data_IF_744556970961
#
_entry.id   IF_744556970961
#
_cell.length_a   1.000
_cell.length_b   1.000
_cell.length_c   1.000
_cell.angle_alpha   90.00
_cell.angle_beta   90.00
_cell.angle_gamma   90.00
#
_symmetry.space_group_name_H-M   'P 1'
#
loop_
_entity.id
_entity.type
_entity.pdbx_description
1 polymer ?
#
# COMPACT_ATOMS: atom_id res chain seq x y z
N UNK A 1 42.54 30.49 34.72
CA UNK A 1 40.83 31.15 34.18
C UNK A 1 40.33 30.78 33.12
N UNK A 2 40.35 28.98 32.85
CA UNK A 2 39.54 28.39 31.43
C UNK A 2 38.16 29.28 31.42
N UNK A 3 37.87 29.71 30.34
CA UNK A 3 36.27 30.12 30.07
C UNK A 3 35.93 28.46 29.62
N UNK A 4 34.56 27.92 30.48
CA UNK A 4 34.69 27.24 29.59
C UNK A 4 33.50 27.50 28.85
N UNK A 5 33.71 27.30 27.28
CA UNK A 5 32.25 27.71 26.22
C UNK A 5 31.42 26.19 26.11
N UNK A 6 30.21 26.78 26.81
CA UNK A 6 29.09 25.47 27.02
C UNK A 6 28.59 26.21 25.71
N UNK A 7 28.28 26.18 24.50
CA UNK A 7 27.97 25.97 23.82
C UNK A 7 27.23 24.33 23.26
N UNK A 8 26.44 24.48 24.63
CA UNK A 8 24.85 23.04 23.82
C UNK A 8 24.29 23.81 22.94
N UNK A 9 23.61 23.21 21.90
CA UNK A 9 23.25 23.41 21.30
C UNK A 9 21.90 23.27 21.39
N UNK A 10 21.39 24.67 22.02
CA UNK A 10 20.16 25.32 22.11
C UNK A 10 19.49 25.51 20.90
N UNK A 11 18.50 24.64 20.34
CA UNK A 11 17.50 25.11 19.29
C UNK A 11 17.14 26.72 19.27
N UNK A 12 17.65 27.31 18.66
CA UNK A 12 16.72 28.85 18.85
C UNK A 12 15.44 28.59 17.85
N UNK A 13 14.64 29.59 18.83
CA UNK A 13 13.04 29.59 18.62
C UNK A 13 12.83 30.05 17.01
N UNK A 14 13.61 30.91 16.68
CA UNK A 14 13.89 31.21 14.96
C UNK A 14 14.39 29.61 14.21
N UNK A 15 15.13 28.42 14.52
CA UNK A 15 14.81 27.08 14.20
C UNK A 15 14.06 26.94 14.31
N UNK A 16 13.50 26.23 15.19
CA UNK A 16 12.05 25.56 15.63
C UNK A 16 11.38 26.26 14.55
N UNK A 17 11.18 27.05 14.43
CA UNK A 17 9.79 27.96 13.42
C UNK A 17 10.10 27.73 12.17
N UNK A 18 11.16 27.52 11.81
CA UNK A 18 11.76 27.01 9.90
C UNK A 18 11.67 26.04 9.81
N UNK A 19 11.67 25.05 11.36
CA UNK A 19 11.53 23.48 10.94
C UNK A 19 9.64 23.50 10.84
N UNK A 20 9.02 24.09 11.82
CA UNK A 20 7.62 24.20 11.60
C UNK A 20 6.86 24.57 10.20
N UNK A 21 7.77 25.01 9.19
CA UNK A 21 7.01 25.56 8.07
C UNK A 21 7.79 24.12 6.77
N UNK A 22 8.61 23.45 7.32
CA UNK A 22 8.33 22.47 6.24
C UNK A 22 7.76 21.10 6.65
N UNK A 23 7.64 20.21 5.00
CA UNK A 23 6.70 19.02 5.51
C UNK A 23 7.43 17.66 6.76
N UNK A 24 6.60 17.42 6.95
CA UNK A 24 7.10 15.96 8.28
C UNK A 24 8.24 15.00 7.58
N UNK A 25 8.28 14.98 5.80
CA UNK A 25 9.32 14.33 5.52
C UNK A 25 10.11 15.12 5.10
N UNK A 26 10.40 15.99 4.65
CA UNK A 26 11.19 17.23 4.81
C UNK A 26 11.94 17.07 6.11
N UNK A 27 11.31 17.57 7.22
CA UNK A 27 11.86 17.68 8.97
C UNK A 27 12.44 16.51 9.13
N UNK A 28 11.98 15.10 8.40
CA UNK A 28 12.93 14.12 8.67
C UNK A 28 14.07 14.01 8.27
N UNK A 29 14.45 14.10 7.02
CA UNK A 29 15.24 14.13 6.25
C UNK A 29 16.51 15.01 6.77
N UNK A 30 15.78 16.45 7.20
CA UNK A 30 17.13 17.62 7.98
C UNK A 30 17.57 16.89 9.05
N UNK A 31 16.66 16.41 9.80
CA UNK A 31 17.01 15.78 11.45
C UNK A 31 18.46 14.45 11.21
N UNK A 32 17.89 13.77 10.04
CA UNK A 32 18.34 12.59 10.20
C UNK A 32 19.89 13.32 9.21
N UNK A 33 20.33 14.03 8.13
CA UNK A 33 21.55 15.07 8.16
C UNK A 33 22.33 15.74 9.29
N UNK A 34 21.47 16.26 9.98
CA UNK A 34 22.33 16.81 11.64
C UNK A 34 22.72 15.80 12.55
N UNK A 35 21.93 14.60 12.26
CA UNK A 35 22.46 13.69 13.24
C UNK A 35 23.42 12.97 12.28
N UNK A 36 23.67 12.91 11.22
CA UNK A 36 24.92 11.75 10.67
C UNK A 36 25.87 13.25 10.59
N UNK A 37 25.77 14.52 10.60
CA UNK A 37 27.02 15.26 11.20
C UNK A 37 27.86 15.32 12.57
N UNK A 38 26.46 15.29 13.41
CA UNK A 38 27.01 14.94 14.59
C UNK A 38 27.64 14.13 14.99
N UNK A 39 27.29 12.91 14.23
CA UNK A 39 28.14 11.62 14.73
C UNK A 39 29.40 11.40 14.08
N UNK A 40 29.23 12.32 12.84
CA UNK A 40 31.41 12.43 12.06
C UNK A 40 32.01 13.05 13.44
N UNK A 41 31.96 13.23 14.59
CA UNK A 41 32.33 14.17 15.15
C UNK A 41 32.52 12.98 16.52
N UNK A 42 31.93 12.18 16.41
CA UNK A 42 31.70 11.48 18.04
C UNK A 42 32.23 9.66 17.00
N UNK A 43 32.94 8.89 17.59
CA UNK A 43 33.40 7.60 16.86
C UNK A 43 32.23 6.69 16.89
N UNK A 44 30.63 6.95 16.89
CA UNK A 44 29.52 6.16 17.23
C UNK A 44 28.96 5.79 16.30
N UNK A 45 28.45 4.47 15.77
CA UNK A 45 27.30 4.44 14.70
C UNK A 45 26.01 4.68 14.81
N UNK A 46 25.08 5.30 13.84
CA UNK A 46 23.95 5.73 13.92
C UNK A 46 23.23 5.05 13.78
N UNK A 47 22.08 4.16 14.72
CA UNK A 47 21.03 3.40 14.45
C UNK A 47 19.75 4.51 14.13
N UNK A 48 19.37 3.97 12.96
CA UNK A 48 18.49 4.85 11.56
C UNK A 48 17.37 4.42 12.10
N UNK A 49 16.17 4.81 12.80
CA UNK A 49 14.98 4.11 12.99
C UNK A 49 13.85 4.83 12.89
N UNK A 50 14.44 6.42 11.53
CA UNK A 50 13.15 7.43 11.00
C UNK A 50 12.32 6.66 9.87
N UNK A 51 13.04 5.73 9.39
CA UNK A 51 12.97 5.20 8.03
C UNK A 51 12.38 3.70 8.42
N UNK A 52 11.57 3.42 8.53
CA UNK A 52 10.95 1.77 8.25
C UNK A 52 11.41 1.12 6.32
N UNK A 53 12.28 0.72 6.01
CA UNK A 53 12.43 -0.07 4.87
C UNK A 53 11.88 -1.50 4.96
N UNK A 54 10.58 -1.94 4.59
CA UNK A 54 9.81 -2.81 4.06
C UNK A 54 10.96 -3.57 3.76
N UNK A 55 10.91 -4.89 3.71
CA UNK A 55 11.88 -5.59 3.41
C UNK A 55 10.80 -6.79 2.05
N UNK A 56 10.80 -5.86 0.66
CA UNK A 56 10.16 -6.31 -0.53
C UNK A 56 10.85 -6.61 -1.56
N UNK A 57 12.35 -6.89 -1.28
CA UNK A 57 13.49 -7.86 -2.32
C UNK A 57 12.88 -9.30 -1.75
N UNK A 58 11.73 -9.57 -1.91
CA UNK A 58 11.39 -11.68 -1.97
C UNK A 58 11.91 -11.92 -3.55
N UNK A 59 12.93 -12.27 -3.59
CA UNK A 59 13.36 -13.08 -4.47
C UNK A 59 13.03 -13.75 -5.59
N UNK A 60 12.12 -14.85 -5.16
CA UNK A 60 11.68 -15.86 -5.08
C UNK A 60 10.28 -15.39 -6.68
N UNK A 61 9.43 -15.07 -5.74
CA UNK A 61 8.02 -14.03 -6.32
C UNK A 61 8.67 -13.37 -7.77
N UNK A 62 10.00 -12.78 -7.43
CA UNK A 62 10.19 -11.91 -8.49
C UNK A 62 10.94 -13.04 -10.14
N UNK A 63 11.30 -13.50 -9.82
CA UNK A 63 12.07 -15.53 -10.27
C UNK A 63 10.94 -15.97 -11.22
N UNK A 64 9.78 -15.91 -10.51
CA UNK A 64 8.44 -16.59 -10.60
C UNK A 64 8.24 -15.57 -11.79
N UNK A 65 8.14 -14.18 -12.05
CA UNK A 65 6.93 -13.13 -12.45
C UNK A 65 8.07 -13.24 -13.38
N UNK A 66 9.55 -13.13 -13.58
CA UNK A 66 10.60 -13.52 -14.62
C UNK A 66 10.00 -14.89 -15.04
N UNK A 67 10.36 -15.64 -15.10
CA UNK A 67 9.91 -16.97 -15.32
C UNK A 67 8.46 -16.90 -16.39
N UNK A 68 7.07 -16.49 -15.60
CA UNK A 68 6.08 -16.33 -16.25
C UNK A 68 6.58 -15.42 -17.68
N UNK A 69 7.45 -14.29 -17.39
CA UNK A 69 7.18 -13.11 -18.64
C UNK A 69 7.91 -14.03 -19.70
N UNK A 70 8.78 -14.49 -19.53
CA UNK A 70 9.58 -15.84 -20.52
C UNK A 70 8.50 -16.25 -20.98
N UNK A 71 7.58 -17.01 -20.41
CA UNK A 71 6.84 -18.15 -21.39
C UNK A 71 6.15 -16.96 -22.28
N UNK A 72 5.49 -16.29 -21.83
CA UNK A 72 4.30 -15.05 -21.91
C UNK A 72 5.13 -14.57 -23.79
N UNK A 73 6.68 -14.10 -23.25
CA UNK A 73 7.33 -13.93 -24.77
C UNK A 73 7.78 -14.91 -25.49
N UNK A 74 7.12 -16.03 -25.20
CA UNK A 74 7.75 -17.31 -26.10
C UNK A 74 6.07 -17.70 -27.09
N UNK A 75 5.13 -17.51 -26.09
CA UNK A 75 3.97 -17.22 -26.82
C UNK A 75 3.55 -16.46 -28.01
N UNK A 76 3.86 -15.14 -27.78
CA UNK A 76 3.93 -13.93 -28.38
C UNK A 76 5.13 -14.67 -30.05
N UNK A 77 6.21 -15.02 -29.50
CA UNK A 77 6.70 -15.12 -30.81
C UNK A 77 6.08 -16.32 -31.50
N UNK A 78 5.76 -17.36 -30.60
CA UNK A 78 4.80 -18.18 -31.14
C UNK A 78 3.83 -18.01 -32.36
N UNK A 79 3.26 -17.08 -32.31
CA UNK A 79 2.48 -16.67 -32.95
C UNK A 79 2.41 -15.56 -34.08
N UNK A 80 3.71 -14.62 -33.50
CA UNK A 80 3.78 -13.71 -34.22
C UNK A 80 4.07 -13.26 -35.80
N UNK A 81 4.27 -14.45 -36.61
CA UNK A 81 4.17 -14.48 -38.02
C UNK A 81 2.91 -15.27 -38.35
N UNK A 82 1.89 -15.72 -37.60
CA UNK A 82 1.03 -16.35 -38.13
C UNK A 82 -0.32 -15.20 -38.80
N UNK A 83 -0.63 -15.95 -39.83
CA UNK A 83 -1.75 -15.11 -40.85
C UNK A 83 -3.01 -14.78 -39.60
N UNK A 84 -3.28 -15.76 -38.82
CA UNK A 84 -4.24 -15.33 -37.36
C UNK A 84 -3.83 -14.74 -35.95
N UNK A 85 -2.45 -14.45 -36.34
CA UNK A 85 -1.66 -13.88 -35.42
C UNK A 85 -1.77 -12.58 -35.24
N UNK A 86 -2.47 -11.54 -34.83
CA UNK A 86 -2.40 -10.44 -34.07
C UNK A 86 -1.26 -10.01 -33.53
N UNK A 87 -0.43 -9.49 -34.62
CA UNK A 87 0.93 -8.78 -33.81
C UNK A 87 1.42 -9.51 -32.69
N UNK A 88 1.34 -10.77 -32.90
CA UNK A 88 2.07 -11.44 -31.74
C UNK A 88 1.43 -11.68 -29.98
N UNK A 89 0.37 -11.49 -30.51
CA UNK A 89 -1.17 -11.02 -29.39
C UNK A 89 -0.78 -13.12 -28.56
N UNK A 90 -0.70 -13.48 -27.83
CA UNK A 90 -1.32 -14.96 -27.58
C UNK A 90 -2.38 -15.37 -27.53
N UNK A 91 -2.27 -16.26 -27.99
CA UNK A 91 -3.88 -17.19 -28.41
C UNK A 91 -4.38 -18.23 -27.12
N UNK A 92 -5.34 -18.45 -26.84
CA UNK A 92 -5.78 -19.24 -25.35
C UNK A 92 -5.35 -20.62 -25.72
N UNK A 93 -5.88 -20.80 -27.14
CA UNK A 93 -6.14 -22.29 -27.25
C UNK A 93 -5.40 -23.19 -27.18
N UNK A 94 -5.59 -24.23 -25.81
CA UNK A 94 -4.50 -25.23 -25.83
C UNK A 94 -3.04 -24.41 -25.09
N UNK A 95 -3.15 -23.22 -24.62
CA UNK A 95 -1.90 -22.07 -23.80
C UNK A 95 -1.50 -23.03 -22.40
N UNK A 96 -2.33 -23.78 -21.62
CA UNK A 96 -2.39 -24.03 -20.83
C UNK A 96 -1.05 -25.34 -20.29
N UNK A 97 -1.67 -26.51 -21.22
CA UNK A 97 -0.81 -27.44 -22.07
C UNK A 97 0.70 -27.19 -22.54
N UNK A 98 0.46 -25.80 -23.20
CA UNK A 98 2.23 -25.25 -23.75
C UNK A 98 2.48 -24.87 -22.51
N UNK A 99 1.78 -24.24 -21.37
CA UNK A 99 2.70 -23.70 -19.93
C UNK A 99 3.18 -24.77 -19.33
N UNK A 100 2.24 -25.85 -18.99
CA UNK A 100 3.07 -26.95 -18.34
C UNK A 100 3.91 -27.60 -19.09
N UNK A 101 4.19 -27.98 -20.16
CA UNK A 101 5.41 -27.96 -21.05
C UNK A 101 6.72 -27.34 -20.81
N UNK A 102 6.28 -25.93 -20.69
CA UNK A 102 7.09 -24.69 -20.27
C UNK A 102 7.53 -25.59 -18.43
N UNK A 103 6.95 -25.33 -17.60
CA UNK A 103 6.95 -25.38 -16.44
C UNK A 103 8.19 -26.52 -16.05
N UNK A 104 7.82 -28.14 -17.05
CA UNK A 104 8.70 -29.41 -16.79
C UNK A 104 9.95 -29.03 -17.40
N UNK A 105 9.85 -28.43 -19.05
CA UNK A 105 11.18 -28.00 -19.03
C UNK A 105 12.30 -27.00 -18.44
N UNK A 106 11.74 -26.30 -17.59
CA UNK A 106 12.34 -24.79 -16.72
C UNK A 106 12.38 -25.40 -15.46
N UNK A 107 11.79 -26.44 -14.61
CA UNK A 107 11.47 -27.09 -13.40
C UNK A 107 12.72 -26.67 -12.25
N UNK A 108 14.24 -26.46 -12.75
CA UNK A 108 15.29 -26.46 -12.26
C UNK A 108 15.50 -25.00 -12.03
N UNK A 109 14.51 -24.01 -12.78
CA UNK A 109 14.97 -22.39 -12.59
C UNK A 109 14.19 -22.27 -11.68
N UNK A 110 14.88 -20.66 -11.10
CA UNK A 110 14.31 -20.01 -9.71
C UNK A 110 13.13 -19.85 -10.41
N UNK A 111 12.46 -19.88 -9.11
CA UNK A 111 10.55 -19.39 -8.94
C UNK A 111 10.09 -20.54 -9.71
N UNK A 112 10.12 -21.28 -10.50
CA UNK A 112 9.11 -22.35 -10.78
C UNK A 112 8.34 -23.22 -10.18
N UNK A 113 8.73 -23.75 -8.82
CA UNK A 113 8.13 -24.29 -7.99
C UNK A 113 6.84 -23.60 -7.37
N UNK A 114 7.31 -22.35 -7.58
CA UNK A 114 6.01 -20.73 -6.87
C UNK A 114 5.10 -20.80 -7.63
N UNK A 115 5.92 -20.66 -9.13
CA UNK A 115 4.70 -20.55 -10.64
C UNK A 115 4.07 -21.79 -10.64
N UNK A 116 4.39 -23.00 -10.45
CA UNK A 116 3.45 -24.21 -10.42
C UNK A 116 3.01 -24.59 -9.41
N UNK A 117 3.11 -24.02 -7.85
CA UNK A 117 2.33 -23.93 -7.04
C UNK A 117 1.27 -22.97 -7.28
N UNK A 118 1.07 -21.92 -7.68
CA UNK A 118 0.14 -20.86 -7.90
C UNK A 118 -0.83 -21.41 -8.78
N UNK A 119 -0.39 -22.04 -10.12
CA UNK A 119 -1.16 -22.27 -10.97
C UNK A 119 -2.37 -23.76 -10.34
N UNK A 120 -1.14 -24.61 -9.90
CA UNK A 120 -1.81 -25.19 -9.10
C UNK A 120 -2.84 -25.36 -8.43
N UNK A 121 -2.58 -24.23 -7.39
CA UNK A 121 -3.57 -23.59 -6.45
C UNK A 121 -5.12 -22.88 -7.10
N UNK A 122 -4.80 -22.58 -8.40
CA UNK A 122 -6.27 -21.60 -8.53
C UNK A 122 -6.66 -23.06 -9.39
N UNK A 123 -6.28 -23.84 -10.38
CA UNK A 123 -7.29 -24.84 -10.22
C UNK A 123 -7.87 -25.46 -9.59
N UNK A 124 -6.73 -26.18 -8.40
CA UNK A 124 -8.16 -26.39 -6.92
C UNK A 124 -9.03 -26.18 -6.00
N UNK A 125 -8.32 -24.80 -5.78
CA UNK A 125 -9.01 -23.93 -4.75
C UNK A 125 -10.25 -23.37 -6.09
N UNK A 126 -9.99 -22.89 -7.29
CA UNK A 126 -10.61 -21.51 -7.87
C UNK A 126 -11.44 -22.10 -9.14
N UNK A 127 -11.38 -23.78 -9.21
CA UNK A 127 -11.83 -23.87 -10.22
C UNK A 127 -11.36 -23.28 -11.53
N UNK A 128 -10.45 -23.10 -11.43
CA UNK A 128 -10.50 -22.10 -12.70
C UNK A 128 -9.97 -22.35 -14.01
N UNK A 129 -10.38 -22.42 -14.88
CA UNK A 129 -10.61 -23.08 -16.48
C UNK A 129 -8.84 -22.88 -16.84
N UNK A 130 -8.11 -24.00 -17.26
CA UNK A 130 -6.80 -23.74 -17.59
C UNK A 130 -6.25 -22.76 -18.34
N UNK A 131 -7.00 -22.75 -19.46
CA UNK A 131 -6.60 -21.78 -20.48
C UNK A 131 -6.70 -20.41 -20.48
N UNK A 132 -7.88 -20.39 -20.19
CA UNK A 132 -8.24 -18.84 -19.41
C UNK A 132 -7.57 -18.04 -18.77
N UNK A 133 -7.26 -18.88 -17.79
CA UNK A 133 -6.24 -18.50 -16.40
C UNK A 133 -4.79 -18.26 -17.12
N UNK A 134 -4.06 -19.43 -17.95
CA UNK A 134 -2.96 -18.72 -18.54
C UNK A 134 -2.81 -18.05 -19.96
N UNK A 135 -3.93 -17.86 -20.08
CA UNK A 135 -4.08 -16.63 -21.17
C UNK A 135 -4.15 -15.46 -20.65
N UNK A 136 -4.96 -14.99 -19.27
CA UNK A 136 -4.63 -13.64 -18.41
C UNK A 136 -3.86 -13.72 -18.31
N UNK A 137 -2.63 -14.97 -17.52
CA UNK A 137 -1.42 -14.74 -17.26
C UNK A 137 -0.26 -13.81 -18.17
N UNK A 138 -0.29 -14.37 -19.33
CA UNK A 138 0.34 -14.47 -20.79
C UNK A 138 0.38 -13.18 -20.92
N UNK A 139 -0.91 -12.19 -20.99
CA UNK A 139 -1.25 -11.33 -21.47
C UNK A 139 -0.69 -10.25 -20.68
N UNK A 140 -1.16 -10.48 -19.28
CA UNK A 140 -1.27 -9.76 -18.03
C UNK A 140 0.51 -9.46 -18.60
N UNK A 141 1.28 -10.31 -18.28
CA UNK A 141 2.57 -10.24 -18.07
C UNK A 141 3.46 -9.25 -19.48
N UNK A 142 2.68 -9.69 -20.30
CA UNK A 142 3.27 -9.05 -21.89
C UNK A 142 2.98 -7.48 -21.82
N UNK A 143 1.60 -7.32 -21.24
CA UNK A 143 0.75 -6.02 -21.06
C UNK A 143 0.46 -5.61 -22.62
N UNK A 144 -0.20 -6.37 -22.99
CA UNK A 144 -1.36 -6.34 -23.86
C UNK A 144 -2.84 -6.06 -23.93
N UNK A 145 -2.90 -5.41 -22.83
CA UNK A 145 -4.60 -5.51 -22.22
C UNK A 145 -4.63 -3.90 -22.55
N UNK A 146 -4.69 -3.31 -23.98
CA UNK A 146 -4.79 -2.14 -24.57
C UNK A 146 -6.38 -2.11 -25.74
N UNK A 147 -7.06 -1.71 -25.98
CA UNK A 147 -7.20 0.00 -25.05
C UNK A 147 -7.90 -0.36 -24.21
N UNK A 148 -8.46 -0.68 -23.13
CA UNK A 148 -9.47 -1.30 -21.89
C UNK A 148 -9.22 -1.79 -21.06
N UNK A 149 -7.64 -1.38 -20.21
CA UNK A 149 -7.26 -2.36 -19.13
C UNK A 149 -7.99 -2.59 -18.24
N UNK A 150 -8.27 -3.92 -17.46
CA UNK A 150 -9.10 -4.08 -16.45
C UNK A 150 -8.65 -3.35 -15.49
N UNK A 151 -9.33 -3.06 -13.96
CA UNK A 151 -8.77 -2.72 -12.81
C UNK A 151 -7.45 -3.80 -12.02
N UNK A 152 -7.92 -5.16 -12.17
CA UNK A 152 -7.31 -5.42 -11.66
C UNK A 152 -7.33 -6.73 -12.48
N UNK A 153 -6.11 -7.62 -12.95
CA UNK A 153 -6.66 -8.96 -12.79
C UNK A 153 -7.35 -9.87 -12.70
N UNK A 154 -8.42 -10.68 -13.50
CA UNK A 154 -9.31 -11.80 -12.66
C UNK A 154 -8.82 -12.39 -11.59
N UNK A 155 -8.16 -13.19 -11.71
CA UNK A 155 -7.32 -14.06 -11.13
C UNK A 155 -6.86 -13.76 -10.00
N UNK A 156 -5.77 -12.89 -10.43
CA UNK A 156 -4.91 -12.29 -9.55
C UNK A 156 -5.71 -11.20 -8.48
N UNK A 157 -6.86 -10.61 -8.74
CA UNK A 157 -8.07 -10.66 -8.39
C UNK A 157 -8.56 -11.58 -6.83
N UNK A 158 -8.97 -12.93 -7.38
CA UNK A 158 -9.55 -13.92 -6.46
C UNK A 158 -8.07 -14.64 -5.28
N UNK A 159 -7.01 -14.14 -5.74
CA UNK A 159 -5.64 -14.41 -4.88
C UNK A 159 -5.45 -13.39 -3.93
N UNK A 160 -6.04 -12.02 -4.37
CA UNK A 160 -5.70 -10.84 -3.55
C UNK A 160 -6.61 -10.76 -2.36
N UNK A 161 -7.95 -11.11 -2.68
CA UNK A 161 -9.30 -11.72 -1.84
C UNK A 161 -8.91 -12.34 -0.68
N UNK A 162 -8.58 -13.61 -1.35
CA UNK A 162 -7.99 -14.89 -0.28
C UNK A 162 -7.29 -14.73 0.75
N UNK A 163 -5.76 -13.78 0.42
CA UNK A 163 -4.85 -13.05 0.90
C UNK A 163 -5.54 -12.35 1.87
N UNK A 164 -6.36 -11.24 1.66
CA UNK A 164 -7.34 -10.33 2.34
C UNK A 164 -8.03 -10.89 3.48
N UNK A 165 -8.81 -12.17 3.07
CA UNK A 165 -9.53 -12.26 3.49
C UNK A 165 -9.04 -13.43 5.07
N UNK A 166 -7.62 -14.11 4.69
CA UNK A 166 -7.13 -14.57 5.52
C UNK A 166 -6.26 -13.52 6.54
N UNK A 167 -5.56 -12.97 6.36
CA UNK A 167 -4.59 -11.94 6.82
C UNK A 167 -5.30 -10.77 7.19
N UNK A 168 -6.65 -10.02 6.97
CA UNK A 168 -7.28 -8.89 7.38
C UNK A 168 -8.62 -9.07 8.60
N UNK A 169 -8.85 -10.66 8.03
CA UNK A 169 -10.39 -10.84 8.53
C UNK A 169 -9.85 -12.74 9.84
N UNK A 170 -9.44 -13.06 9.27
CA UNK A 170 -9.24 -14.00 10.27
C UNK A 170 -10.02 -15.38 9.51
N UNK A 171 -9.79 -15.52 8.52
CA UNK A 171 -10.11 -16.35 7.42
C UNK A 171 -12.05 -15.89 7.23
N UNK A 172 -12.37 -15.21 8.45
CA UNK A 172 -13.56 -14.95 7.93
C UNK A 172 -14.06 -13.27 7.41
N UNK A 173 -14.23 -13.23 6.36
CA UNK A 173 -14.04 -11.97 5.34
C UNK A 173 -15.69 -11.43 5.35
N UNK A 174 -16.05 -10.12 5.49
CA UNK A 174 -17.63 -9.56 5.44
C UNK A 174 -18.33 -10.19 4.52
N UNK A 175 -19.31 -10.33 5.10
CA UNK A 175 -20.91 -10.52 4.46
C UNK A 175 -20.91 -9.92 2.73
N UNK A 176 -20.89 -10.49 1.77
CA UNK A 176 -21.20 -9.04 0.79
C UNK A 176 -19.94 -9.05 -0.43
N UNK A 177 -20.16 -8.71 -1.53
CA UNK A 177 -19.67 -8.43 -2.66
C UNK A 177 -18.75 -7.07 -2.12
N UNK A 178 -17.51 -7.31 -2.63
CA UNK A 178 -16.36 -6.21 -2.73
C UNK A 178 -15.59 -6.75 -3.86
N UNK A 179 -14.85 -5.30 -4.46
CA UNK A 179 -14.08 -5.02 -5.20
C UNK A 179 -12.69 -4.32 -5.00
N UNK A 180 -11.80 -5.16 -5.65
CA UNK A 180 -10.46 -4.74 -5.31
C UNK A 180 -9.97 -3.97 -6.83
N UNK A 181 -9.31 -2.57 -6.38
CA UNK A 181 -8.35 -1.59 -7.19
C UNK A 181 -7.04 -1.69 -7.17
N UNK A 182 -6.61 -2.08 -8.02
CA UNK A 182 -4.99 -2.23 -7.54
C UNK A 182 -4.24 -0.72 -8.22
N UNK A 183 -3.46 -0.16 -6.72
CA UNK A 183 -2.77 0.95 -7.44
C UNK A 183 -1.36 1.11 -6.62
N UNK A 184 -0.40 2.30 -7.47
CA UNK A 184 0.65 2.02 -7.18
C UNK A 184 1.15 2.94 -5.77
N UNK A 185 0.44 1.99 -4.83
CA UNK A 185 0.72 2.05 -3.41
C UNK A 185 -0.30 3.22 -2.60
N UNK A 186 0.10 3.00 -0.97
CA UNK A 186 -0.88 3.80 -0.28
C UNK A 186 -1.52 5.50 -0.72
N UNK A 187 -0.04 6.11 -0.73
CA UNK A 187 -0.53 7.63 -1.62
C UNK A 187 -1.66 7.50 -2.61
N UNK A 188 -1.16 6.84 -3.71
CA UNK A 188 -1.74 6.81 -4.82
C UNK A 188 -3.07 6.64 -4.71
N UNK A 189 -3.25 5.25 -3.89
CA UNK A 189 -4.81 4.86 -3.43
C UNK A 189 -5.40 6.27 -3.10
N UNK A 190 -4.66 7.26 -1.85
CA UNK A 190 -5.99 8.45 -0.92
C UNK A 190 -5.68 9.51 -2.35
N UNK A 191 -5.17 9.88 -3.09
CA UNK A 191 -5.26 10.56 -4.94
C UNK A 191 -6.60 10.08 -5.04
N UNK A 192 -6.52 8.88 -5.10
CA UNK A 192 -7.71 8.10 -6.75
C UNK A 192 -8.91 8.07 -5.44
N UNK A 193 -8.83 7.60 -4.20
CA UNK A 193 -10.00 8.04 -3.36
C UNK A 193 -10.60 9.43 -3.25
N UNK A 194 -9.53 10.71 -3.15
CA UNK A 194 -10.47 11.86 -3.12
C UNK A 194 -10.45 12.55 -4.61
N UNK A 195 -10.23 12.32 -6.11
CA UNK A 195 -10.40 12.21 -6.61
C UNK A 195 -11.87 11.59 -7.15
N UNK A 196 -12.25 10.31 -6.54
CA UNK A 196 -13.07 9.82 -6.78
C UNK A 196 -14.69 10.31 -5.93
N UNK A 197 -14.43 10.79 -4.77
CA UNK A 197 -15.13 11.35 -3.83
C UNK A 197 -15.36 13.18 -4.68
N UNK A 198 -14.57 13.34 -5.18
CA UNK A 198 -15.03 14.57 -5.99
C UNK A 198 -15.51 14.94 -7.02
N UNK A 199 -15.09 14.25 -8.09
CA UNK A 199 -15.83 13.86 -9.28
C UNK A 199 -17.49 13.23 -9.36
N UNK A 200 -17.33 11.98 -8.30
CA UNK A 200 -18.69 12.01 -7.58
C UNK A 200 -19.47 13.00 -6.90
N UNK A 201 -19.27 14.23 -6.53
CA UNK A 201 -19.61 15.40 -5.93
C UNK A 201 -19.84 14.91 -4.12
N UNK A 202 -19.34 13.41 -4.12
CA UNK A 202 -19.65 13.43 -2.17
C UNK A 202 -18.53 13.77 -1.55
N UNK A 203 -17.96 14.85 -2.11
CA UNK A 203 -16.55 15.62 -1.25
C UNK A 203 -16.68 16.99 -2.34
N UNK A 204 -16.50 18.21 -1.56
CA UNK A 204 -16.62 19.64 -2.51
C UNK A 204 -15.35 20.20 -1.70
N UNK A 205 -14.30 20.74 -2.80
CA UNK A 205 -13.66 22.29 -1.78
C UNK A 205 -13.95 22.63 -0.71
N UNK A 206 -13.37 22.94 0.29
CA UNK A 206 -13.79 23.54 1.51
C UNK A 206 -14.86 22.46 2.29
N UNK A 207 -14.89 21.03 2.17
CA UNK A 207 -15.87 20.38 3.10
C UNK A 207 -14.70 20.00 3.84
N UNK A 208 -16.03 19.83 5.04
CA UNK A 208 -14.92 18.98 6.28
C UNK A 208 -14.59 17.47 6.25
N UNK A 209 -13.20 16.88 6.69
CA UNK A 209 -12.73 15.77 6.92
C UNK A 209 -12.73 15.94 8.02
N UNK A 210 -12.53 14.54 8.45
CA UNK A 210 -11.97 13.88 9.92
C UNK A 210 -10.79 13.13 9.57
N UNK A 211 -9.81 13.58 10.75
CA UNK A 211 -8.14 12.37 10.48
C UNK A 211 -7.89 11.81 11.64
N UNK A 212 -8.07 10.69 12.14
CA UNK A 212 -7.80 10.03 12.89
C UNK A 212 -6.15 9.58 13.23
N UNK A 213 -5.56 10.55 13.96
CA UNK A 213 -4.29 10.84 14.04
C UNK A 213 -3.46 10.47 15.38
N UNK A 214 -2.12 9.99 15.28
CA UNK A 214 -1.31 9.75 14.59
C UNK A 214 -1.48 8.59 13.04
N UNK A 215 -1.02 9.34 11.80
CA UNK A 215 -1.41 8.73 10.90
C UNK A 215 -0.14 9.23 9.59
N UNK A 216 -0.09 8.06 8.67
CA UNK A 216 0.84 8.60 7.89
C UNK A 216 0.80 9.84 7.23
N UNK A 217 1.77 10.93 6.86
CA UNK A 217 1.82 11.84 6.28
C UNK A 217 0.96 12.06 5.18
N UNK A 218 1.21 11.61 4.00
CA UNK A 218 0.36 11.56 2.98
C UNK A 218 -0.91 11.83 3.13
N UNK A 219 -1.60 11.00 4.23
CA UNK A 219 -2.77 11.76 4.87
C UNK A 219 -3.07 12.78 5.00
N UNK A 220 -2.29 13.36 5.61
CA UNK A 220 -2.44 14.75 6.23
C UNK A 220 -2.32 16.30 5.21
N UNK A 221 -1.33 15.77 4.33
CA UNK A 221 -0.66 16.94 3.14
C UNK A 221 -1.93 16.29 2.22
N UNK A 222 -2.08 15.61 1.32
CA UNK A 222 -3.08 15.14 0.78
C UNK A 222 -4.19 15.99 0.69
N UNK A 223 -5.06 16.20 1.60
CA UNK A 223 -5.89 16.78 1.67
C UNK A 223 -5.99 18.14 1.55
N UNK A 224 -5.42 18.89 1.67
CA UNK A 224 -4.71 19.98 2.14
C UNK A 224 -4.41 21.20 0.86
N UNK A 225 -4.05 20.17 -0.35
CA UNK A 225 -3.56 20.64 -1.91
C UNK A 225 -4.39 21.13 -2.58
N UNK A 226 -4.07 21.96 -2.83
CA UNK A 226 -4.70 22.97 -4.15
C UNK A 226 -6.27 22.52 -5.27
N UNK A 227 -5.90 20.79 -5.38
CA UNK A 227 -6.97 20.12 -5.92
C UNK A 227 -8.06 19.86 -4.64
N UNK A 228 -7.85 19.37 -3.75
CA UNK A 228 -8.53 19.36 -3.03
C UNK A 228 -9.23 20.49 -1.77
N UNK A 229 -8.36 20.90 -1.43
CA UNK A 229 -8.71 22.22 -0.04
C UNK A 229 -9.82 21.57 0.54
N UNK A 230 -9.62 20.24 1.46
CA UNK A 230 -10.02 19.82 2.50
C UNK A 230 -10.72 20.67 3.81
N UNK A 231 -11.29 21.17 4.56
CA UNK A 231 -11.19 21.22 5.81
C UNK A 231 -10.85 20.30 6.49
N UNK A 232 -9.87 19.97 7.45
CA UNK A 232 -8.91 18.93 8.17
C UNK A 232 -9.49 19.25 9.22
N UNK A 233 -10.41 18.21 10.07
CA UNK A 233 -10.07 18.36 11.62
C UNK A 233 -9.42 16.80 12.02
N UNK A 234 -8.52 17.28 12.85
CA UNK A 234 -7.43 16.16 13.12
C UNK A 234 -8.24 15.55 15.00
N UNK A 235 -8.53 14.43 14.85
CA UNK A 235 -8.71 13.72 16.05
C UNK A 235 -7.33 13.04 16.49
N UNK A 236 -7.10 13.43 17.61
CA UNK A 236 -5.50 13.05 18.07
C UNK A 236 -5.92 12.18 19.27
N UNK A 237 -4.89 10.95 19.07
CA UNK A 237 -4.57 10.01 19.97
C UNK A 237 -3.70 10.22 21.21
N UNK A 238 -3.40 10.73 22.33
CA UNK A 238 -2.91 10.61 23.68
C UNK A 238 -2.44 9.16 23.61
N UNK A 239 -1.12 9.35 23.99
CA UNK A 239 -0.32 7.87 24.65
C UNK A 239 -0.42 8.01 26.24
N UNK A 240 -0.99 6.97 26.33
CA UNK A 240 -1.53 6.37 27.54
C UNK A 240 -0.21 5.34 28.53
N UNK A 241 -0.36 5.72 29.63
CA UNK A 241 0.89 4.77 30.26
C UNK A 241 -0.14 3.76 30.74
N UNK A 242 -0.39 2.57 30.92
CA UNK A 242 -0.94 1.59 31.62
C UNK A 242 -0.34 0.17 32.01
N UNK A 243 0.26 0.33 33.51
CA UNK A 243 1.04 -0.86 33.87
C UNK A 243 2.33 -1.39 33.33
N UNK A 244 3.05 0.38 32.72
CA UNK A 244 4.21 0.60 32.11
C UNK A 244 4.05 0.47 30.79
N UNK A 245 3.03 0.23 30.14
CA UNK A 245 2.81 -0.06 28.89
C UNK A 245 2.14 1.39 27.48
N UNK A 246 3.11 2.00 26.93
CA UNK A 246 2.37 2.65 26.16
C UNK A 246 1.54 2.24 25.26
N UNK A 247 0.23 2.89 25.41
CA UNK A 247 -0.56 2.97 24.21
C UNK A 247 -1.14 3.96 23.72
N UNK A 248 -1.81 3.90 22.46
CA UNK A 248 -2.17 5.60 22.12
C UNK A 248 -4.13 5.20 21.73
N UNK A 249 -4.66 6.04 22.61
CA UNK A 249 -6.25 6.17 22.78
C UNK A 249 -6.69 7.31 22.56
N UNK A 250 -7.72 7.39 21.36
CA UNK A 250 -8.52 8.42 21.73
C UNK A 250 -9.51 9.22 22.54
N UNK A 251 -9.86 10.53 23.56
CA UNK A 251 -10.90 10.61 24.10
C UNK A 251 -11.96 10.72 23.83
N UNK A 252 -12.88 10.47 24.42
CA UNK A 252 -14.70 10.51 24.38
C UNK A 252 -14.99 12.22 23.62
N UNK A 253 -14.24 12.93 24.19
CA UNK A 253 -14.34 14.59 23.95
C UNK A 253 -13.89 15.10 22.47
N UNK A 254 -12.53 14.31 22.10
CA UNK A 254 -12.30 14.39 20.55
C UNK A 254 -13.00 13.21 19.58
N UNK A 255 -13.76 12.36 19.83
CA UNK A 255 -14.53 11.84 19.33
C UNK A 255 -15.74 12.14 19.44
N UNK A 256 -16.52 12.74 19.95
CA UNK A 256 -17.40 13.86 20.47
C UNK A 256 -17.38 14.84 18.80
N UNK A 257 -15.92 15.37 18.44
CA UNK A 257 -15.66 16.30 17.55
C UNK A 257 -16.67 15.68 16.63
N UNK A 258 -16.38 14.52 15.87
CA UNK A 258 -17.08 13.94 14.62
C UNK A 258 -18.40 14.47 14.51
N UNK A 259 -19.36 14.79 16.09
CA UNK A 259 -20.72 14.33 15.58
C UNK A 259 -20.62 16.22 14.85
N UNK A 260 -19.99 17.06 13.85
CA UNK A 260 -20.31 18.01 13.97
C UNK A 260 -20.53 17.66 12.06
N UNK A 261 -21.99 18.40 11.90
CA UNK A 261 -22.40 18.23 10.92
C UNK A 261 -21.75 18.13 9.43
N UNK A 262 -20.94 19.45 9.68
CA UNK A 262 -19.85 19.70 8.78
C UNK A 262 -18.85 18.66 8.31
N UNK A 263 -18.67 17.96 9.33
CA UNK A 263 -17.85 16.72 8.84
C UNK A 263 -18.16 15.54 8.01
N UNK A 264 -17.78 15.33 6.49
CA UNK A 264 -18.64 14.73 5.43
C UNK A 264 -17.75 13.77 5.38
N UNK A 265 -16.70 13.45 6.31
CA UNK A 265 -15.97 11.76 5.93
C UNK A 265 -14.75 11.87 7.14
N UNK A 266 -14.70 10.22 7.52
CA UNK A 266 -14.12 10.26 8.43
C UNK A 266 -12.73 9.14 8.01
N UNK A 267 -11.26 9.25 8.04
CA UNK A 267 -9.87 8.59 7.34
C UNK A 267 -9.74 8.10 8.75
N UNK A 268 -9.56 6.62 8.58
CA UNK A 268 -8.84 5.77 9.59
C UNK A 268 -7.64 4.71 9.49
N UNK A 269 -6.73 5.05 9.91
CA UNK A 269 -5.31 4.13 9.81
C UNK A 269 -5.92 2.75 10.77
N UNK A 270 -6.18 1.73 10.88
CA UNK A 270 -6.19 0.78 12.00
C UNK A 270 -5.50 -0.69 11.15
N UNK A 271 -4.84 -0.72 12.15
CA UNK A 271 -3.56 -0.68 13.11
C UNK A 271 -3.28 1.05 12.22
N UNK A 272 -2.96 2.19 13.27
CA UNK A 272 -2.53 3.22 13.75
C UNK A 272 -0.93 2.79 12.21
N UNK A 273 -0.64 3.84 11.54
CA UNK A 273 0.72 4.25 11.14
C UNK A 273 1.20 5.77 11.82
N UNK A 274 2.52 5.67 12.49
CA UNK A 274 3.75 5.03 13.13
C UNK A 274 3.31 3.91 14.11
N UNK A 275 2.34 4.10 14.67
CA UNK A 275 2.83 3.79 16.59
C UNK A 275 1.77 2.34 16.24
N UNK A 276 1.56 1.36 15.04
CA UNK A 276 1.02 0.07 14.86
C UNK A 276 -0.38 -0.11 16.12
N UNK A 277 -0.81 0.74 16.68
CA UNK A 277 -1.86 0.20 17.52
C UNK A 277 -2.96 0.25 16.76
N UNK A 278 -4.29 -0.50 17.48
CA UNK A 278 -5.44 -1.07 17.28
C UNK A 278 -6.20 0.04 17.68
N UNK A 279 -7.15 0.54 17.32
CA UNK A 279 -7.95 1.35 18.04
C UNK A 279 -9.40 0.61 18.51
N UNK A 280 -9.23 0.63 20.07
CA UNK A 280 -10.55 -0.52 20.18
C UNK A 280 -11.81 0.19 19.83
N UNK A 281 -12.05 1.52 19.22
CA UNK A 281 -13.53 1.70 18.97
C UNK A 281 -13.58 0.81 17.65
N UNK A 282 -12.75 0.54 17.25
CA UNK A 282 -13.24 -0.73 15.92
C UNK A 282 -13.63 -2.12 15.84
N UNK A 283 -13.60 -2.22 17.47
CA UNK A 283 -13.73 -3.42 17.68
C UNK A 283 -14.94 -3.67 18.41
N UNK A 284 -15.45 -2.33 18.71
CA UNK A 284 -17.28 -2.27 19.33
C UNK A 284 -17.59 -2.47 17.99
N UNK A 285 -19.48 -3.39 18.56
CA UNK A 285 -20.11 -3.19 17.94
C UNK A 285 -21.28 -1.90 17.37
N UNK A 286 -21.07 -1.93 15.75
CA UNK A 286 -21.59 -0.61 15.08
C UNK A 286 -23.13 -0.38 16.14
N UNK A 287 -23.30 0.78 15.99
CA UNK A 287 -24.57 1.06 16.71
C UNK A 287 -25.88 0.66 15.46
N UNK A 288 -25.53 0.22 14.41
CA UNK A 288 -26.06 -0.24 13.14
C UNK A 288 -26.39 -1.68 13.45
N UNK A 289 -25.67 -2.42 13.71
CA UNK A 289 -25.92 -4.24 13.95
C UNK A 289 -26.88 -4.47 14.63
#
# INVERSE_FOLDING_TARGET
>A
MMKSNENNGAVTKSFAKKMESISPFELKNKLIEMADESIKKIAHTMLNAGRGNPNWIATTPREAFFLLGKFGLEECRRVMYLPEGIAGIPQKDGIAARFETFLKTNHSQPGAELLKGTYQYMLLEHAADPDTLVHEWAEGVVGDQYPVPDRILQFTEMIVQDYLAQEMCDGRPPKGKYDLFATEGGTAAMCYVFDSLQENFLLNKGDGIALMVPVFTPYIEIPQLRRYEFNVTEISADQMTTDGLHTWQYKDEDIDRLRNPQIKALFITNPSNPPSYTCLLYTSPSPRD
#
